data_IF_901786568104
#
_entry.id   IF_901786568104
#
_cell.length_a   1.000
_cell.length_b   1.000
_cell.length_c   1.000
_cell.angle_alpha   90.00
_cell.angle_beta   90.00
_cell.angle_gamma   90.00
#
_symmetry.space_group_name_H-M   'P 1'
#
loop_
_entity.id
_entity.type
_entity.pdbx_description
1 polymer ?
#
# COMPACT_ATOMS: atom_id res chain seq x y z
N UNK A 1 1.10 26.17 -26.36
CA UNK A 1 0.51 24.79 -26.47
C UNK A 1 0.71 24.13 -25.69
N UNK A 2 -0.13 23.62 -24.22
CA UNK A 2 0.23 22.72 -23.45
C UNK A 2 0.43 21.35 -24.19
N UNK A 3 1.04 20.66 -24.45
CA UNK A 3 1.13 19.35 -24.55
C UNK A 3 0.45 18.54 -23.82
N UNK A 4 -0.97 17.95 -24.30
CA UNK A 4 -1.87 16.43 -24.01
C UNK A 4 -0.99 15.73 -23.62
N UNK A 5 -0.80 15.73 -22.26
CA UNK A 5 -0.70 14.68 -21.89
C UNK A 5 -1.43 13.47 -21.91
N UNK A 6 -1.54 12.26 -22.92
CA UNK A 6 -2.65 11.29 -23.03
C UNK A 6 -1.91 10.22 -22.35
N UNK A 7 -3.42 10.59 -21.38
CA UNK A 7 -3.39 9.15 -19.99
C UNK A 7 -3.66 8.22 -20.94
N UNK A 8 -3.00 7.12 -20.18
CA UNK A 8 -2.96 5.57 -21.20
C UNK A 8 -4.04 4.68 -19.90
N UNK A 9 -3.82 4.64 -18.69
CA UNK A 9 -4.79 4.41 -17.66
C UNK A 9 -5.36 5.31 -16.94
N UNK A 10 -6.70 4.82 -16.38
CA UNK A 10 -7.69 5.22 -15.20
C UNK A 10 -7.12 5.43 -13.87
N UNK A 11 -6.04 4.91 -13.70
CA UNK A 11 -5.22 5.34 -12.36
C UNK A 11 -4.36 6.75 -12.78
N UNK A 12 -3.64 6.86 -14.13
CA UNK A 12 -2.54 7.91 -14.20
C UNK A 12 -3.81 9.53 -14.07
N UNK A 13 -4.77 8.97 -13.81
CA UNK A 13 -5.88 9.75 -14.03
C UNK A 13 -6.20 10.33 -12.78
N UNK A 14 -6.33 9.14 -11.70
CA UNK A 14 -7.18 8.79 -10.25
C UNK A 14 -6.28 9.53 -9.44
N UNK A 15 -5.03 8.58 -9.49
CA UNK A 15 -3.85 9.06 -8.02
C UNK A 15 -3.31 10.31 -8.27
N UNK A 16 -3.26 11.13 -9.00
CA UNK A 16 -2.47 12.30 -8.95
C UNK A 16 -3.91 13.44 -8.36
N UNK A 17 -5.38 13.10 -9.14
CA UNK A 17 -6.35 13.96 -9.12
C UNK A 17 -6.97 13.82 -7.00
N UNK A 18 -6.78 12.35 -7.15
CA UNK A 18 -7.06 11.79 -5.33
C UNK A 18 -6.38 12.85 -4.71
N UNK A 19 -5.11 12.21 -5.15
CA UNK A 19 -3.60 13.33 -4.40
C UNK A 19 -3.84 14.69 -4.46
N UNK A 20 -4.21 15.55 -4.86
CA UNK A 20 -4.50 16.94 -5.32
C UNK A 20 -5.48 17.10 -4.56
N UNK A 21 -6.63 16.58 -4.25
CA UNK A 21 -7.96 16.55 -3.43
C UNK A 21 -7.54 16.16 -2.02
N UNK A 22 -6.59 16.08 -1.71
CA UNK A 22 -6.31 15.61 -0.60
C UNK A 22 -6.86 13.94 -0.04
N UNK A 23 -7.00 13.20 -1.16
CA UNK A 23 -7.76 11.97 -0.62
C UNK A 23 -6.83 10.81 -0.50
N UNK A 24 -5.49 11.08 0.03
CA UNK A 24 -4.61 10.13 0.55
C UNK A 24 -4.77 10.52 2.13
N UNK A 25 -5.73 11.30 2.80
CA UNK A 25 -5.75 11.79 4.22
C UNK A 25 -7.36 11.71 4.37
N UNK A 26 -7.77 11.89 3.25
CA UNK A 26 -9.26 12.28 3.42
C UNK A 26 -10.00 11.51 2.35
N UNK A 27 -11.59 10.70 2.95
CA UNK A 27 -12.16 9.95 2.16
C UNK A 27 -13.08 11.20 0.96
N UNK A 28 -12.88 10.45 0.05
CA UNK A 28 -13.58 11.26 -1.37
C UNK A 28 -14.59 11.00 -1.79
N UNK A 29 -15.88 11.90 -2.07
CA UNK A 29 -17.41 11.22 -2.70
C UNK A 29 -16.73 10.65 -4.09
N UNK A 30 -17.56 9.61 -4.42
CA UNK A 30 -17.31 9.32 -5.71
C UNK A 30 -17.54 9.94 -6.90
N UNK A 31 -18.97 10.25 -6.30
CA UNK A 31 -19.83 11.68 -7.17
C UNK A 31 -18.91 12.43 -7.72
N UNK A 32 -17.65 13.28 -6.55
CA UNK A 32 -17.11 14.55 -6.96
C UNK A 32 -15.83 13.47 -7.75
N UNK A 33 -15.27 12.67 -7.99
CA UNK A 33 -14.19 11.80 -9.01
C UNK A 33 -14.82 11.54 -10.13
N UNK A 34 -15.92 11.18 -10.45
CA UNK A 34 -16.71 11.35 -11.49
C UNK A 34 -17.09 12.05 -12.08
N UNK A 35 -17.61 13.20 -11.64
CA UNK A 35 -17.92 14.62 -12.37
C UNK A 35 -16.61 15.48 -12.76
N UNK A 36 -15.35 15.03 -12.29
CA UNK A 36 -13.82 15.80 -12.51
C UNK A 36 -13.94 15.58 -13.80
N UNK A 37 -13.65 16.98 -14.24
CA UNK A 37 -12.94 17.14 -15.35
C UNK A 37 -12.32 16.12 -16.16
N UNK A 38 -10.97 16.26 -15.92
CA UNK A 38 -10.15 15.27 -16.08
C UNK A 38 -10.42 13.58 -16.02
N UNK A 39 -11.54 12.90 -15.52
CA UNK A 39 -12.08 11.45 -15.25
C UNK A 39 -12.56 11.63 -16.63
N UNK A 40 -13.90 12.64 -16.80
CA UNK A 40 -14.50 12.59 -17.81
C UNK A 40 -13.67 12.77 -19.17
N UNK A 41 -12.92 13.62 -19.39
CA UNK A 41 -12.11 13.50 -20.61
C UNK A 41 -11.04 12.10 -20.80
N UNK A 42 -10.94 11.65 -20.01
CA UNK A 42 -10.33 9.98 -19.98
C UNK A 42 -11.59 8.90 -20.55
N UNK A 43 -12.64 8.87 -20.16
CA UNK A 43 -13.34 8.37 -20.58
C UNK A 43 -13.73 8.79 -22.25
N UNK A 44 -13.91 9.88 -22.54
CA UNK A 44 -14.47 10.41 -23.53
C UNK A 44 -13.42 9.97 -24.86
N UNK A 45 -12.19 10.28 -24.08
CA UNK A 45 -10.79 10.47 -24.98
C UNK A 45 -10.14 9.49 -25.27
N UNK A 46 -10.44 8.41 -24.31
CA UNK A 46 -9.20 7.02 -24.12
C UNK A 46 -9.79 5.83 -24.45
N UNK A 47 -11.22 5.76 -23.18
CA UNK A 47 -12.36 4.66 -23.44
C UNK A 47 -13.46 4.89 -24.52
N UNK A 48 -13.13 6.20 -24.81
CA UNK A 48 -14.44 6.44 -26.12
C UNK A 48 -16.07 5.99 -25.74
N UNK A 49 -16.30 6.08 -24.86
CA UNK A 49 -17.34 5.60 -23.83
C UNK A 49 -17.73 6.58 -22.68
N UNK A 50 -18.99 6.66 -22.22
CA UNK A 50 -19.74 7.74 -21.14
C UNK A 50 -18.46 7.24 -20.25
N UNK A 51 -19.06 8.45 -18.96
CA UNK A 51 -18.50 7.83 -17.50
C UNK A 51 -18.92 6.56 -17.16
N UNK A 52 -18.10 5.45 -16.51
CA UNK A 52 -18.95 4.53 -15.70
C UNK A 52 -20.16 5.11 -14.82
N UNK A 53 -21.63 4.38 -14.79
CA UNK A 53 -22.37 4.75 -13.46
C UNK A 53 -21.58 4.39 -11.97
N UNK A 54 -22.46 4.76 -10.99
CA UNK A 54 -21.82 4.66 -9.79
C UNK A 54 -21.54 3.33 -9.60
N UNK A 55 -22.03 2.33 -9.73
CA UNK A 55 -21.71 1.04 -9.76
C UNK A 55 -20.47 0.24 -10.02
N UNK A 56 -20.31 0.27 -11.63
CA UNK A 56 -19.29 -0.07 -12.34
C UNK A 56 -18.01 1.03 -11.65
N UNK A 57 -18.30 2.24 -11.97
CA UNK A 57 -17.24 2.94 -11.04
C UNK A 57 -16.74 2.22 -9.78
N UNK A 58 -17.43 2.02 -8.87
CA UNK A 58 -16.79 1.64 -7.55
C UNK A 58 -16.28 -0.02 -7.76
N UNK A 59 -16.98 -0.82 -8.65
CA UNK A 59 -16.26 -1.76 -8.38
C UNK A 59 -14.85 -1.68 -9.07
N UNK A 60 -14.35 -0.82 -9.79
CA UNK A 60 -13.02 -0.35 -9.77
C UNK A 60 -12.02 -0.53 -9.01
N UNK A 61 -12.46 0.54 -8.06
CA UNK A 61 -11.79 0.34 -6.77
C UNK A 61 -11.87 -0.49 -6.10
N UNK A 62 -12.89 -1.69 -5.64
CA UNK A 62 -12.53 -2.55 -5.01
C UNK A 62 -11.89 -3.81 -5.72
N UNK A 63 -12.01 -3.91 -7.11
CA UNK A 63 -10.67 -4.44 -7.69
C UNK A 63 -9.49 -4.33 -7.32
N UNK A 64 -9.37 -2.74 -7.09
CA UNK A 64 -7.72 -2.29 -7.41
C UNK A 64 -7.48 -1.73 -5.26
N UNK A 65 -8.00 -2.64 -4.40
CA UNK A 65 -8.28 -2.98 -3.12
C UNK A 65 -6.73 -2.72 -2.17
N UNK A 66 -6.06 -2.96 -3.12
CA UNK A 66 -4.14 -2.75 -2.89
C UNK A 66 -3.82 -1.52 -2.40
N UNK A 67 -4.29 -0.41 -3.63
CA UNK A 67 -4.08 0.91 -3.92
C UNK A 67 -5.68 1.54 -3.34
N UNK A 68 -6.74 1.32 -3.42
CA UNK A 68 -7.68 1.87 -2.77
C UNK A 68 -8.25 1.45 -1.49
N UNK A 69 -9.12 2.28 -0.71
CA UNK A 69 -9.79 1.87 0.44
C UNK A 69 -11.08 2.49 -0.25
N UNK A 70 -12.14 1.53 -0.27
CA UNK A 70 -13.44 1.61 -0.74
C UNK A 70 -14.76 1.67 0.51
N UNK A 71 -15.25 2.72 0.79
CA UNK A 71 -16.64 2.87 2.27
C UNK A 71 -17.95 2.82 0.73
N UNK A 72 -18.19 1.03 0.91
CA UNK A 72 -19.29 1.29 -0.17
C UNK A 72 -20.83 1.81 0.23
N UNK A 73 -21.18 1.20 1.45
CA UNK A 73 -22.12 2.30 1.66
C UNK A 73 -22.17 3.60 2.30
N UNK A 74 -21.01 4.54 2.38
CA UNK A 74 -20.72 6.49 1.86
C UNK A 74 -20.90 6.29 0.45
N UNK A 75 -20.14 5.56 -0.67
CA UNK A 75 -20.18 5.74 -1.73
C UNK A 75 -18.77 6.85 -1.56
N UNK A 76 -17.88 6.58 -0.76
CA UNK A 76 -16.25 6.55 -0.25
C UNK A 76 -15.08 6.48 -0.84
N UNK A 77 -14.20 7.12 -1.34
CA UNK A 77 -12.60 6.48 -1.43
C UNK A 77 -11.68 7.33 -1.62
N UNK A 78 -10.83 6.65 -0.60
CA UNK A 78 -9.89 7.32 -0.15
C UNK A 78 -8.28 6.38 -0.82
N UNK A 79 -6.88 7.02 -1.16
CA UNK A 79 -5.94 6.80 -1.82
C UNK A 79 -5.14 6.21 -0.33
N UNK A 80 -4.62 4.86 -0.66
CA UNK A 80 -4.01 4.68 0.47
C UNK A 80 -2.70 4.43 0.51
N UNK A 81 -2.14 4.92 1.89
CA UNK A 81 -0.93 5.51 1.96
C UNK A 81 0.01 4.23 1.52
N UNK A 82 1.56 5.14 1.57
CA UNK A 82 2.32 3.63 1.41
C UNK A 82 2.79 2.41 2.15
N UNK A 83 2.63 2.92 3.98
CA UNK A 83 2.92 2.14 4.98
C UNK A 83 1.19 1.30 4.64
N UNK A 84 0.06 1.53 4.49
CA UNK A 84 -0.84 0.71 4.53
C UNK A 84 -0.57 -0.79 3.57
N UNK A 85 -0.49 -0.10 2.30
CA UNK A 85 -0.21 -0.97 1.38
C UNK A 85 1.17 -1.91 1.54
N UNK A 86 2.33 -1.01 2.09
CA UNK A 86 2.83 -2.61 2.59
C UNK A 86 2.44 -3.58 3.35
N UNK A 87 1.48 -2.90 4.39
CA UNK A 87 0.83 -3.76 5.54
C UNK A 87 -0.15 -4.81 4.90
N UNK A 88 -1.19 -4.50 3.96
CA UNK A 88 -1.76 -4.94 3.33
C UNK A 88 -1.02 -6.31 2.47
N UNK A 89 -0.16 -5.87 1.91
CA UNK A 89 0.71 -6.90 1.20
C UNK A 89 1.48 -7.91 1.77
N UNK A 90 2.22 -7.22 3.31
CA UNK A 90 2.52 -8.38 4.32
C UNK A 90 1.47 -9.49 4.52
N UNK A 91 0.38 -8.59 4.94
CA UNK A 91 -1.32 -9.59 5.45
C UNK A 91 -1.17 -10.30 4.73
N UNK A 92 -1.06 -10.67 3.14
CA UNK A 92 -1.42 -11.65 2.01
C UNK A 92 -0.70 -12.13 1.36
N UNK A 93 0.60 -12.02 2.32
CA UNK A 93 1.89 -12.89 1.80
C UNK A 93 1.60 -14.01 2.07
N UNK A 94 1.83 -15.14 0.86
CA UNK A 94 1.34 -16.45 0.76
C UNK A 94 2.78 -17.90 1.61
N UNK A 95 3.73 -16.74 2.32
CA UNK A 95 5.18 -17.41 2.30
C UNK A 95 6.27 -17.03 2.94
N UNK A 96 7.39 -17.46 2.79
CA UNK A 96 8.54 -16.71 3.96
C UNK A 96 8.96 -16.17 2.77
N UNK A 97 9.34 -17.01 1.77
CA UNK A 97 9.87 -16.10 0.29
C UNK A 97 9.33 -15.00 0.30
N UNK A 98 8.02 -14.92 -0.02
CA UNK A 98 7.26 -13.55 -0.24
C UNK A 98 7.23 -12.55 0.42
N UNK A 99 7.30 -12.67 1.94
CA UNK A 99 7.66 -11.48 3.18
C UNK A 99 9.14 -11.35 3.42
N UNK A 100 10.12 -12.32 2.58
CA UNK A 100 11.58 -11.51 2.84
C UNK A 100 11.97 -10.79 1.81
N UNK A 101 11.14 -10.65 0.49
CA UNK A 101 11.14 -10.44 -0.20
C UNK A 101 11.10 -8.49 0.14
N UNK A 102 8.88 -8.68 0.25
CA UNK A 102 8.61 -7.43 0.84
C UNK A 102 9.80 -6.67 1.93
N UNK A 103 10.09 -7.26 3.16
CA UNK A 103 10.44 -6.43 3.86
C UNK A 103 12.41 -5.81 3.68
N UNK A 104 12.52 -7.12 2.97
CA UNK A 104 14.05 -6.59 2.60
C UNK A 104 14.12 -5.17 1.69
N UNK A 105 13.03 -4.92 0.82
CA UNK A 105 12.34 -4.25 0.17
C UNK A 105 12.12 -2.45 0.41
N UNK A 106 11.14 -2.86 2.05
CA UNK A 106 10.77 -1.79 2.36
C UNK A 106 11.18 -0.58 3.10
N UNK A 107 10.38 0.39 3.58
CA UNK A 107 11.44 1.46 4.54
C UNK A 107 10.98 0.68 5.37
N UNK A 108 11.95 1.15 6.22
CA UNK A 108 12.48 1.27 7.69
C UNK A 108 11.00 2.09 8.82
N UNK A 109 11.24 3.12 8.12
CA UNK A 109 9.79 3.77 8.95
C UNK A 109 8.62 3.15 8.95
N UNK A 110 8.20 2.67 7.32
CA UNK A 110 6.75 2.13 7.07
C UNK A 110 6.44 0.74 7.67
N UNK A 111 7.73 -0.11 8.22
CA UNK A 111 7.85 -1.05 9.24
C UNK A 111 7.75 -0.67 10.40
N UNK A 112 8.15 0.34 10.76
CA UNK A 112 8.29 0.62 12.33
C UNK A 112 6.58 1.16 12.67
N UNK A 113 6.00 1.58 11.40
CA UNK A 113 4.48 1.87 11.93
C UNK A 113 3.53 0.32 11.67
N UNK A 114 3.78 -0.62 11.14
CA UNK A 114 3.03 -1.80 11.33
C UNK A 114 2.18 -2.42 12.36
N UNK A 115 1.27 -2.49 12.26
CA UNK A 115 -0.04 -3.61 13.52
C UNK A 115 0.76 -3.93 13.76
N UNK A 116 0.45 -4.63 15.36
CA UNK A 116 1.61 -5.57 16.24
C UNK A 116 0.45 -6.97 15.60
N UNK A 117 -0.20 -7.23 15.30
CA UNK A 117 -0.75 -8.65 14.75
C UNK A 117 0.14 -8.78 13.60
N UNK A 118 0.43 -7.71 12.41
CA UNK A 118 1.10 -7.73 11.00
C UNK A 118 2.67 -7.98 11.67
N UNK A 119 3.24 -7.49 12.38
CA UNK A 119 4.66 -7.86 13.10
C UNK A 119 4.80 -9.01 13.49
N UNK A 120 4.05 -9.96 14.39
CA UNK A 120 3.85 -11.26 14.77
C UNK A 120 3.96 -12.20 13.96
N UNK A 121 3.33 -11.86 12.46
CA UNK A 121 3.17 -12.77 11.36
C UNK A 121 4.38 -12.79 10.54
N UNK A 122 4.90 -11.54 10.17
CA UNK A 122 5.97 -11.32 9.81
C UNK A 122 7.45 -12.10 10.16
N UNK A 123 7.23 -11.79 11.74
CA UNK A 123 8.66 -12.47 12.59
C UNK A 123 8.30 -13.76 12.33
N UNK A 124 7.35 -14.34 12.68
CA UNK A 124 7.17 -16.01 12.54
C UNK A 124 7.44 -16.21 10.99
N UNK A 125 6.87 -15.58 10.14
CA UNK A 125 7.51 -16.21 8.92
C UNK A 125 9.24 -16.18 8.20
N UNK A 126 9.55 -14.93 8.94
CA UNK A 126 11.37 -14.77 9.06
C UNK A 126 12.29 -16.03 10.09
N UNK A 127 11.28 -16.90 10.39
CA UNK A 127 11.95 -17.63 11.73
C UNK A 127 12.17 -18.77 10.57
N UNK A 128 11.88 -19.20 9.85
CA UNK A 128 12.30 -20.38 8.73
C UNK A 128 13.12 -19.64 7.78
N UNK A 129 14.24 -20.60 7.34
CA UNK A 129 15.12 -20.50 6.34
C UNK A 129 14.65 -19.95 4.96
N UNK A 130 15.02 -19.46 3.87
CA UNK A 130 14.45 -19.54 2.58
C UNK A 130 14.37 -20.82 2.29
N UNK A 131 13.23 -20.87 1.54
CA UNK A 131 13.25 -22.02 0.44
C UNK A 131 13.89 -21.98 -0.94
N UNK A 132 15.21 -22.15 -0.97
CA UNK A 132 16.25 -21.67 -2.29
C UNK A 132 15.10 -22.67 -3.31
N UNK A 133 14.45 -21.57 -4.42
CA UNK A 133 13.89 -21.79 -5.58
C UNK A 133 15.12 -22.04 -6.57
N UNK A 134 15.16 -22.94 -7.95
CA UNK A 134 16.02 -23.05 -8.45
C UNK A 134 16.28 -21.79 -9.81
N UNK A 135 15.86 -20.76 -9.47
CA UNK A 135 15.61 -18.98 -9.82
C UNK A 135 16.95 -17.97 -9.49
N UNK A 136 17.12 -18.30 -7.78
CA UNK A 136 17.78 -17.42 -7.33
C UNK A 136 19.10 -18.58 -6.48
N UNK A 137 20.14 -17.35 -6.45
CA UNK A 137 21.20 -18.30 -6.22
C UNK A 137 20.71 -18.07 -4.77
N UNK A 138 21.76 -19.23 -4.11
CA UNK A 138 21.61 -19.56 -2.46
C UNK A 138 22.34 -18.80 -2.07
N UNK A 139 23.64 -17.63 -2.65
CA UNK A 139 23.69 -16.93 -1.85
C UNK A 139 22.90 -15.43 -1.65
N UNK A 140 21.90 -14.96 -3.16
CA UNK A 140 21.44 -14.19 -2.88
C UNK A 140 20.24 -14.23 -1.94
N UNK A 141 19.51 -15.47 -2.14
CA UNK A 141 18.57 -15.67 -1.07
C UNK A 141 18.72 -15.41 1.05
N UNK A 142 20.23 -15.93 0.77
CA UNK A 142 20.72 -16.16 2.15
C UNK A 142 20.55 -14.36 2.47
N UNK A 143 21.64 -13.74 1.28
CA UNK A 143 21.80 -12.27 1.99
C UNK A 143 20.64 -11.51 2.43
N UNK A 144 19.38 -11.32 1.15
CA UNK A 144 17.48 -11.28 0.93
C UNK A 144 16.93 -11.36 2.71
N UNK A 145 17.46 -12.46 2.80
CA UNK A 145 16.97 -13.05 3.76
C UNK A 145 17.91 -12.34 5.20
N UNK A 146 18.66 -12.37 5.74
CA UNK A 146 19.62 -11.66 6.62
C UNK A 146 19.29 -10.29 6.36
N UNK A 147 19.34 -9.52 5.43
CA UNK A 147 18.56 -8.03 5.30
C UNK A 147 17.27 -8.30 5.88
N UNK A 148 16.25 -8.57 5.28
CA UNK A 148 14.87 -8.98 6.26
C UNK A 148 15.14 -9.43 7.87
N UNK A 149 15.87 -9.75 8.19
CA UNK A 149 15.73 -10.28 9.46
C UNK A 149 16.55 -8.80 10.48
N UNK A 150 17.73 -8.56 10.00
CA UNK A 150 18.27 -7.06 10.29
C UNK A 150 17.27 -5.81 10.36
N UNK A 151 16.47 -5.40 9.64
CA UNK A 151 15.37 -4.31 9.20
C UNK A 151 14.45 -4.93 10.44
N UNK A 152 13.89 -5.62 10.66
CA UNK A 152 12.64 -6.37 11.79
C UNK A 152 13.27 -6.33 12.70
N UNK A 153 14.49 -6.68 13.23
CA UNK A 153 14.63 -6.91 14.69
C UNK A 153 15.75 -5.24 14.91
N UNK A 154 16.15 -4.54 14.08
CA UNK A 154 16.06 -3.41 14.18
C UNK A 154 15.18 -2.38 14.62
N UNK A 155 13.80 -2.58 13.75
CA UNK A 155 12.56 -1.82 14.20
C UNK A 155 12.22 -2.17 15.62
N UNK A 156 11.91 -3.34 15.49
CA UNK A 156 11.76 -3.80 17.09
C UNK A 156 12.63 -3.03 18.69
N UNK A 157 13.97 -3.59 18.31
CA UNK A 157 14.96 -2.57 18.88
C UNK A 157 14.63 -0.98 19.38
N UNK A 158 14.40 -0.40 17.89
CA UNK A 158 13.95 0.73 18.42
C UNK A 158 12.77 1.05 19.41
N UNK A 159 11.65 0.63 18.64
CA UNK A 159 10.05 -0.10 19.42
C UNK A 159 10.28 0.20 20.95
N UNK A 160 11.24 -1.01 21.35
CA UNK A 160 11.60 -1.50 22.97
C UNK A 160 12.24 -0.23 23.25
N UNK A 161 13.38 0.69 22.43
CA UNK A 161 13.86 1.69 23.45
C UNK A 161 13.75 2.77 23.48
N UNK A 162 12.38 3.95 23.12
CA UNK A 162 11.17 4.24 22.83
C UNK A 162 10.18 4.06 23.59
N UNK A 163 9.62 3.09 24.01
CA UNK A 163 8.97 2.18 25.15
C UNK A 163 9.84 2.48 26.55
N UNK A 164 10.64 1.98 26.41
CA UNK A 164 11.61 2.59 27.78
C UNK A 164 11.73 3.74 28.20
N UNK A 165 12.31 4.74 27.28
CA UNK A 165 12.28 6.47 27.47
C UNK A 165 10.67 6.64 27.85
N UNK A 166 9.97 6.48 27.48
CA UNK A 166 8.53 7.17 27.88
C UNK A 166 8.45 7.59 29.42
N UNK A 167 8.42 8.22 30.01
CA UNK A 167 8.27 8.72 31.38
C UNK A 167 6.91 7.88 31.39
N UNK A 168 6.54 7.21 33.17
CA UNK A 168 5.34 6.78 33.17
C UNK A 168 4.44 7.46 33.73
N UNK A 169 4.88 8.73 33.71
CA UNK A 169 3.94 9.97 34.43
C UNK A 169 2.76 10.77 33.20
N UNK A 170 2.50 9.58 32.00
CA UNK A 170 1.27 9.92 31.12
C UNK A 170 0.35 8.40 30.68
N UNK A 171 0.52 7.47 31.62
CA UNK A 171 -0.60 6.28 32.08
C UNK A 171 -1.37 6.38 32.76
N UNK A 172 -1.83 7.29 33.13
CA UNK A 172 -3.31 7.87 33.91
C UNK A 172 -4.24 9.14 33.24
#
# INVERSE_FOLDING_TARGET
GIQREMFRTLDEVLIPLVSFMDGTNNYLKLASLREHRNVKLYFQQIMGKPVWDPEDFFIYFQGHWDRWDADEAKQLVRLRGPQEQLELTLKRAKGPNEVINIVANANEGFLAMLDAGVYGQTLQMLKEAPEIDSRTSAQVAAERFMLAQRKMVGVVMALCADAVRAPLGKLV
#
